data_IF_337302004052
#
_entry.id   IF_337302004052
#
_cell.length_a   1.000
_cell.length_b   1.000
_cell.length_c   1.000
_cell.angle_alpha   90.00
_cell.angle_beta   90.00
_cell.angle_gamma   90.00
#
_symmetry.space_group_name_H-M   'P 1'
#
loop_
_entity.id
_entity.type
_entity.pdbx_description
1 polymer ?
#
# COMPACT_ATOMS: atom_id res chain seq x y z
N UNK A 1 -38.22 40.11 5.29
CA UNK A 1 -37.48 39.30 6.16
C UNK A 1 -38.27 38.33 6.60
N UNK A 2 -37.85 36.65 5.64
CA UNK A 2 -36.73 36.17 5.31
C UNK A 2 -35.53 36.01 6.37
N UNK A 3 -35.87 34.24 6.53
CA UNK A 3 -34.59 33.44 7.01
C UNK A 3 -34.14 33.49 8.17
N UNK A 4 -34.51 32.67 9.24
CA UNK A 4 -34.34 31.97 10.39
C UNK A 4 -34.93 30.38 10.30
N UNK A 5 -34.27 29.18 10.46
CA UNK A 5 -34.82 27.86 10.54
C UNK A 5 -34.38 26.60 9.31
N UNK A 6 -33.36 26.94 8.76
CA UNK A 6 -33.49 25.86 7.87
C UNK A 6 -32.39 25.66 7.01
N UNK A 7 -31.21 26.13 8.64
CA UNK A 7 -29.60 25.34 8.63
C UNK A 7 -29.10 24.67 9.55
N UNK A 8 -30.20 24.04 10.31
CA UNK A 8 -29.63 22.94 11.29
C UNK A 8 -30.07 21.65 10.48
N UNK A 9 -30.52 21.44 9.15
CA UNK A 9 -30.75 20.40 8.83
C UNK A 9 -29.80 19.40 7.75
N UNK A 10 -28.40 20.02 7.36
CA UNK A 10 -27.42 20.16 6.44
C UNK A 10 -26.19 19.42 6.92
N UNK A 11 -26.16 19.91 8.57
CA UNK A 11 -24.65 19.19 8.61
C UNK A 11 -24.67 17.93 9.47
N UNK A 12 -25.54 17.26 8.92
CA UNK A 12 -25.29 15.92 9.82
C UNK A 12 -25.28 13.97 8.92
N UNK A 13 -24.65 15.13 7.39
CA UNK A 13 -24.50 14.08 6.72
C UNK A 13 -23.21 13.61 6.32
N UNK A 14 -22.12 13.89 6.79
CA UNK A 14 -20.70 13.95 6.73
C UNK A 14 -19.91 13.06 8.10
N UNK A 15 -20.80 12.10 8.80
CA UNK A 15 -20.00 11.31 9.80
C UNK A 15 -20.74 10.18 9.56
N UNK A 16 -19.90 8.81 8.89
CA UNK A 16 -20.34 7.87 8.93
C UNK A 16 -21.05 7.40 8.35
N UNK A 17 -20.79 6.72 6.97
CA UNK A 17 -21.41 5.42 6.05
C UNK A 17 -19.90 4.50 6.11
N UNK A 18 -19.88 3.46 7.35
CA UNK A 18 -19.02 2.14 6.19
C UNK A 18 -19.80 1.94 4.95
N UNK A 19 -19.14 1.66 4.26
CA UNK A 19 -19.78 1.20 2.90
C UNK A 19 -19.37 -0.13 2.21
N UNK A 20 -20.47 -0.43 2.57
CA UNK A 20 -20.52 -2.50 2.24
C UNK A 20 -21.81 -2.21 2.14
N UNK A 21 -22.49 -1.79 0.92
CA UNK A 21 -23.42 -1.95 -0.10
C UNK A 21 -23.36 -1.53 -1.34
N UNK A 22 -24.17 -2.15 -2.32
CA UNK A 22 -23.89 -1.58 -3.75
C UNK A 22 -23.02 -1.43 -4.65
N UNK A 23 -23.09 -2.00 -5.68
CA UNK A 23 -23.06 -2.02 -6.91
C UNK A 23 -23.34 -3.86 -7.11
N UNK A 24 -24.20 -4.43 -7.83
CA UNK A 24 -24.40 -5.86 -8.39
C UNK A 24 -24.50 -5.65 -9.92
N UNK A 25 -23.51 -6.37 -11.11
CA UNK A 25 -24.12 -6.53 -11.81
C UNK A 25 -23.85 -6.02 -13.16
N UNK A 26 -23.28 -6.43 -14.17
CA UNK A 26 -22.84 -6.18 -15.16
C UNK A 26 -22.30 -7.00 -16.37
N UNK A 27 -22.63 -7.93 -17.18
CA UNK A 27 -22.24 -9.01 -18.20
C UNK A 27 -21.64 -8.27 -19.26
N UNK A 28 -20.71 -8.74 -20.15
CA UNK A 28 -20.35 -9.90 -20.39
C UNK A 28 -19.19 -9.90 -21.88
N UNK A 29 -18.73 -11.44 -21.61
CA UNK A 29 -18.19 -11.58 -23.38
C UNK A 29 -16.98 -11.07 -23.79
N UNK A 30 -15.95 -11.86 -23.83
CA UNK A 30 -15.64 -12.79 -25.08
C UNK A 30 -14.78 -11.67 -25.72
N UNK A 31 -13.47 -12.59 -25.95
CA UNK A 31 -12.83 -13.68 -27.12
C UNK A 31 -11.65 -13.65 -27.03
N UNK A 32 -10.85 -14.82 -27.56
CA UNK A 32 -10.02 -15.79 -27.54
C UNK A 32 -9.12 -16.21 -28.62
N UNK A 33 -7.84 -16.34 -27.98
CA UNK A 33 -6.35 -16.68 -29.02
C UNK A 33 -5.51 -16.02 -29.37
N UNK A 34 -4.18 -16.29 -28.82
CA UNK A 34 -2.69 -15.63 -29.02
C UNK A 34 -1.80 -16.94 -28.73
N UNK A 35 -0.98 -17.29 -29.04
CA UNK A 35 -0.43 -18.54 -28.59
C UNK A 35 1.80 -18.31 -27.81
N UNK A 36 2.20 -18.07 -26.90
CA UNK A 36 3.37 -18.09 -26.47
C UNK A 36 3.85 -19.12 -25.63
N UNK A 37 4.06 -20.28 -25.62
CA UNK A 37 4.17 -21.56 -25.01
C UNK A 37 5.69 -21.13 -24.18
N UNK A 38 5.63 -21.33 -22.99
CA UNK A 38 6.69 -22.65 -22.07
C UNK A 38 6.10 -22.12 -20.40
N UNK A 39 4.87 -22.89 -20.20
CA UNK A 39 5.03 -23.12 -18.51
C UNK A 39 3.89 -24.48 -18.55
N UNK A 40 3.90 -25.25 -19.02
CA UNK A 40 3.39 -26.72 -19.22
C UNK A 40 3.20 -27.46 -17.63
N UNK A 41 3.60 -27.41 -17.12
CA UNK A 41 3.48 -28.28 -15.48
C UNK A 41 2.32 -27.99 -14.56
N UNK A 42 2.46 -26.42 -14.31
CA UNK A 42 1.33 -26.33 -13.40
C UNK A 42 -0.15 -25.74 -13.55
N UNK A 43 -0.28 -25.32 -14.91
CA UNK A 43 -1.50 -25.63 -14.96
C UNK A 43 -2.62 -26.32 -15.50
N UNK A 44 -2.38 -27.86 -15.56
CA UNK A 44 -3.20 -28.90 -15.17
C UNK A 44 -3.96 -28.68 -13.72
N UNK A 45 -2.81 -28.59 -12.80
CA UNK A 45 -3.41 -28.55 -11.47
C UNK A 45 -4.47 -27.36 -11.47
N UNK A 46 -3.95 -26.83 -11.56
CA UNK A 46 -4.82 -24.93 -11.63
C UNK A 46 -6.45 -25.47 -12.13
N UNK A 47 -6.50 -25.96 -13.24
CA UNK A 47 -7.85 -26.22 -13.86
C UNK A 47 -8.39 -27.90 -12.98
N UNK A 48 -7.97 -28.29 -12.23
CA UNK A 48 -8.43 -29.47 -11.29
C UNK A 48 -8.97 -29.30 -9.99
N UNK A 49 -7.82 -27.84 -9.52
CA UNK A 49 -8.75 -27.10 -7.98
C UNK A 49 -9.82 -26.21 -8.27
N UNK A 50 -9.75 -25.62 -9.17
CA UNK A 50 -11.09 -24.89 -9.95
C UNK A 50 -12.13 -25.29 -10.26
N UNK A 51 -12.29 -26.93 -10.83
CA UNK A 51 -13.33 -27.53 -10.94
C UNK A 51 -13.63 -28.51 -9.79
N UNK A 52 -13.22 -28.63 -8.97
CA UNK A 52 -12.89 -29.02 -7.02
C UNK A 52 -13.72 -28.05 -6.57
N UNK A 53 -13.10 -26.83 -6.37
CA UNK A 53 -13.51 -25.68 -5.96
C UNK A 53 -15.27 -25.35 -6.02
N UNK A 54 -15.86 -25.93 -7.55
CA UNK A 54 -17.18 -25.74 -7.97
C UNK A 54 -18.02 -26.81 -7.41
N UNK A 55 -17.77 -27.94 -6.97
CA UNK A 55 -18.30 -28.83 -6.68
C UNK A 55 -19.27 -28.78 -5.15
N UNK A 56 -17.87 -27.81 -3.83
CA UNK A 56 -18.58 -27.77 -2.84
C UNK A 56 -18.90 -26.50 -2.34
N UNK A 57 -20.37 -26.59 -2.28
CA UNK A 57 -21.17 -25.50 -1.22
C UNK A 57 -20.85 -24.12 -1.19
N UNK A 58 -22.61 -23.59 -1.32
CA UNK A 58 -22.62 -21.80 -0.97
C UNK A 58 -21.24 -21.04 -1.95
N UNK A 59 -21.24 -20.66 -2.86
CA UNK A 59 -20.47 -19.84 -3.30
C UNK A 59 -21.19 -18.34 -3.89
N UNK A 60 -20.87 -17.55 -2.94
CA UNK A 60 -21.25 -16.53 -3.09
C UNK A 60 -20.15 -16.16 -4.20
N UNK A 61 -20.57 -15.92 -5.62
CA UNK A 61 -19.95 -16.11 -6.85
C UNK A 61 -18.40 -14.99 -6.47
N UNK A 62 -17.09 -15.67 -6.11
CA UNK A 62 -15.95 -14.83 -6.58
C UNK A 62 -15.79 -14.10 -7.78
N UNK A 63 -16.14 -12.95 -7.73
CA UNK A 63 -15.69 -11.91 -9.30
C UNK A 63 -14.63 -12.01 -9.63
N UNK A 64 -13.34 -12.88 -9.35
CA UNK A 64 -12.34 -12.81 -10.10
C UNK A 64 -11.69 -14.89 -9.79
N UNK A 65 -12.68 -15.42 -8.97
CA UNK A 65 -12.65 -16.99 -8.98
C UNK A 65 -11.17 -17.50 -8.31
N UNK A 66 -11.09 -16.12 -7.36
CA UNK A 66 -9.80 -16.52 -6.52
C UNK A 66 -9.79 -16.90 -5.20
N UNK A 67 -9.89 -17.93 -4.84
CA UNK A 67 -9.64 -18.73 -3.60
C UNK A 67 -8.24 -18.58 -2.69
N UNK A 68 -8.32 -19.07 -1.38
CA UNK A 68 -6.80 -19.23 -0.72
C UNK A 68 -6.23 -20.28 -1.02
N UNK A 69 -6.49 -21.18 -1.91
CA UNK A 69 -5.89 -22.27 -2.35
C UNK A 69 -4.99 -22.28 -3.68
N UNK A 70 -5.35 -21.13 -4.44
CA UNK A 70 -4.61 -20.63 -5.56
C UNK A 70 -3.46 -20.01 -5.59
N UNK A 71 -3.40 -19.27 -3.99
CA UNK A 71 -2.55 -18.67 -4.01
C UNK A 71 -1.08 -19.22 -3.69
N UNK A 72 0.04 -18.22 -3.84
CA UNK A 72 1.27 -19.17 -3.10
C UNK A 72 1.18 -19.55 -1.97
N UNK A 73 2.43 -20.29 -1.48
CA UNK A 73 2.29 -20.87 -0.56
C UNK A 73 2.51 -20.39 0.82
N UNK A 74 3.67 -18.82 0.55
CA UNK A 74 4.44 -17.71 1.45
C UNK A 74 3.10 -17.04 1.65
N UNK A 75 1.98 -17.12 0.88
CA UNK A 75 1.60 -15.77 1.11
C UNK A 75 -0.12 -16.41 1.94
N UNK A 76 -0.25 -15.75 2.90
CA UNK A 76 -0.94 -15.78 4.73
C UNK A 76 -1.85 -14.84 4.57
N UNK A 77 -2.92 -15.10 3.80
CA UNK A 77 -3.92 -14.21 3.49
C UNK A 77 -4.67 -13.88 5.20
N UNK A 78 -5.26 -13.22 5.60
CA UNK A 78 -5.45 -12.11 6.97
C UNK A 78 -4.62 -12.86 7.65
N UNK A 79 -3.30 -12.55 7.37
CA UNK A 79 -2.06 -12.44 8.81
C UNK A 79 -2.53 -11.58 9.83
N UNK A 80 -2.33 -12.42 11.32
CA UNK A 80 -2.92 -11.62 12.29
C UNK A 80 -1.52 -10.86 12.82
N UNK A 81 -0.17 -11.23 12.44
CA UNK A 81 0.66 -10.69 13.12
C UNK A 81 1.00 -9.39 13.72
N UNK A 82 2.22 -8.60 13.73
CA UNK A 82 2.57 -7.44 13.80
C UNK A 82 2.56 -6.62 12.42
N UNK A 83 2.02 -5.71 11.89
CA UNK A 83 2.63 -5.32 10.54
C UNK A 83 3.61 -4.16 10.70
N UNK A 84 3.96 -3.49 11.51
CA UNK A 84 5.14 -2.62 11.87
C UNK A 84 6.65 -3.41 12.03
N UNK A 85 6.41 -4.46 13.05
CA UNK A 85 7.62 -5.81 13.19
C UNK A 85 7.65 -6.08 11.45
N UNK A 86 6.63 -6.54 10.86
CA UNK A 86 7.22 -7.17 9.73
C UNK A 86 7.78 -6.06 8.38
N UNK A 87 7.07 -5.00 8.55
CA UNK A 87 7.63 -4.09 7.79
C UNK A 87 9.35 -3.39 7.95
N UNK A 88 9.58 -3.31 9.48
CA UNK A 88 10.90 -3.35 9.86
C UNK A 88 11.42 -4.47 9.46
N UNK A 89 11.32 -5.76 9.65
CA UNK A 89 12.09 -6.96 9.38
C UNK A 89 12.58 -6.95 7.49
N UNK A 90 11.36 -6.73 6.66
CA UNK A 90 11.44 -6.12 5.41
C UNK A 90 12.63 -5.55 5.08
N UNK A 91 12.71 -4.04 6.17
CA UNK A 91 14.18 -3.68 6.07
C UNK A 91 15.14 -3.80 6.19
N UNK A 92 15.02 -4.40 7.48
CA UNK A 92 16.43 -4.99 8.21
C UNK A 92 17.18 -5.83 7.32
N UNK A 93 16.47 -6.98 6.35
CA UNK A 93 16.80 -7.88 5.43
C UNK A 93 17.40 -7.39 4.36
N UNK A 94 17.84 -6.52 4.08
CA UNK A 94 18.22 -5.46 2.85
C UNK A 94 17.57 -4.52 2.33
N UNK A 95 16.16 -4.48 2.55
CA UNK A 95 15.51 -3.76 2.41
C UNK A 95 15.64 -2.28 2.23
N UNK A 96 16.70 -1.57 3.33
CA UNK A 96 17.51 -0.41 2.71
C UNK A 96 18.40 -0.17 2.11
N UNK A 97 19.04 -1.47 1.60
CA UNK A 97 19.56 -1.25 0.33
C UNK A 97 19.21 -1.01 -0.82
N UNK A 98 17.77 -1.69 -1.33
CA UNK A 98 16.68 -1.80 -2.23
C UNK A 98 16.37 -0.01 -2.45
N UNK A 99 16.00 0.29 -0.95
CA UNK A 99 15.36 1.71 -0.70
C UNK A 99 16.32 2.57 -1.51
N UNK A 100 17.64 2.46 -0.82
CA UNK A 100 18.79 3.68 -1.31
C UNK A 100 19.16 3.30 -2.60
N UNK A 101 19.13 2.31 -3.58
CA UNK A 101 19.06 2.11 -5.10
C UNK A 101 18.12 2.72 -6.04
N UNK A 102 16.84 2.30 -5.41
CA UNK A 102 15.42 3.24 -6.06
C UNK A 102 15.66 4.80 -5.80
N UNK A 103 15.98 5.24 -4.75
CA UNK A 103 16.08 6.87 -4.63
C UNK A 103 17.11 7.29 -5.00
N UNK A 104 18.57 6.46 -5.53
CA UNK A 104 19.76 7.16 -6.16
C UNK A 104 20.42 8.33 -5.62
N UNK A 105 21.47 8.40 -6.06
CA UNK A 105 22.20 9.37 -5.45
C UNK A 105 21.94 10.73 -4.67
N UNK A 106 22.24 10.91 -3.16
CA UNK A 106 21.50 12.38 -2.51
C UNK A 106 22.61 12.58 -2.03
N UNK A 107 23.82 13.04 -2.39
CA UNK A 107 25.28 13.34 -2.19
C UNK A 107 25.08 14.79 -2.21
N UNK A 108 24.55 15.60 -2.99
CA UNK A 108 24.03 16.47 -2.64
C UNK A 108 23.62 17.70 -1.86
N UNK A 109 22.64 16.34 -1.23
CA UNK A 109 22.08 17.03 0.12
C UNK A 109 22.88 16.69 1.41
N UNK A 110 23.96 15.68 1.41
CA UNK A 110 24.85 15.28 2.36
C UNK A 110 25.63 16.39 2.53
N UNK A 111 26.26 17.11 1.24
CA UNK A 111 27.44 17.88 1.22
C UNK A 111 26.36 19.71 1.93
N UNK A 112 25.53 19.58 1.98
CA UNK A 112 24.33 21.00 1.96
C UNK A 112 24.70 20.75 3.49
N UNK A 113 24.21 19.19 4.32
CA UNK A 113 24.41 19.31 5.71
C UNK A 113 25.06 19.53 6.28
N UNK A 114 26.50 18.92 5.23
CA UNK A 114 28.07 18.93 6.13
C UNK A 114 28.39 20.46 5.97
N UNK A 115 27.93 21.25 5.37
CA UNK A 115 28.19 22.72 5.46
C UNK A 115 27.49 23.66 6.05
N UNK A 116 26.71 23.56 5.74
CA UNK A 116 25.61 24.33 6.76
C UNK A 116 25.40 24.16 8.37
N UNK A 117 25.13 22.70 8.48
CA UNK A 117 24.55 21.99 9.75
C UNK A 117 22.86 21.82 10.01
N UNK A 118 22.97 22.02 8.82
CA UNK A 118 21.35 21.96 8.60
C UNK A 118 20.61 20.46 8.16
N UNK A 119 19.77 19.93 8.38
CA UNK A 119 18.97 18.78 9.08
C UNK A 119 18.67 18.37 7.31
N UNK A 120 18.59 17.69 6.64
CA UNK A 120 18.80 17.49 5.15
C UNK A 120 16.94 17.26 4.82
N UNK A 121 16.19 16.98 5.92
CA UNK A 121 14.70 16.57 6.00
C UNK A 121 14.12 18.57 5.75
N UNK A 122 14.61 19.00 6.40
CA UNK A 122 14.52 20.68 6.71
C UNK A 122 14.44 21.37 5.26
N UNK A 123 14.94 20.76 4.21
CA UNK A 123 15.08 21.34 2.78
C UNK A 123 15.00 20.79 1.51
N UNK A 124 15.06 19.22 1.76
CA UNK A 124 14.12 18.44 0.65
C UNK A 124 13.53 17.15 2.15
N UNK A 125 11.77 17.31 2.00
CA UNK A 125 11.21 16.61 2.13
C UNK A 125 11.34 15.36 2.28
N UNK A 126 11.69 14.83 0.53
CA UNK A 126 11.93 13.80 -0.02
C UNK A 126 12.98 13.06 0.58
N UNK A 127 14.09 13.72 1.37
CA UNK A 127 15.05 13.43 2.09
C UNK A 127 15.05 11.73 2.93
N UNK A 128 15.92 10.68 2.86
CA UNK A 128 15.73 9.05 3.33
C UNK A 128 17.11 9.14 3.20
N UNK A 129 17.52 8.87 4.74
CA UNK A 129 19.01 8.40 5.46
C UNK A 129 18.66 7.17 5.44
N UNK A 130 19.30 6.50 4.68
CA UNK A 130 19.87 5.15 4.46
C UNK A 130 21.10 4.90 5.17
N UNK A 131 22.11 5.42 5.84
CA UNK A 131 23.14 5.28 6.40
C UNK A 131 23.28 4.75 7.22
N UNK A 132 24.57 3.84 8.01
CA UNK A 132 24.07 3.01 9.36
C UNK A 132 23.32 3.17 10.28
N UNK A 133 23.62 4.53 10.79
CA UNK A 133 22.91 5.69 11.57
C UNK A 133 21.86 5.87 11.54
N UNK A 134 21.38 6.45 10.04
CA UNK A 134 19.47 6.52 9.62
C UNK A 134 19.07 5.41 9.83
N UNK A 135 19.74 4.10 9.09
CA UNK A 135 18.51 2.80 9.33
C UNK A 135 18.81 2.24 10.45
N UNK A 136 19.07 2.81 11.53
CA UNK A 136 19.48 2.23 13.37
C UNK A 136 17.80 3.32 13.63
N UNK A 137 18.31 4.66 13.28
CA UNK A 137 16.94 5.23 13.73
C UNK A 137 15.90 4.87 13.33
N UNK A 138 15.98 4.85 11.87
CA UNK A 138 14.79 4.10 11.31
C UNK A 138 13.80 3.01 11.51
N UNK A 139 14.64 2.06 12.32
CA UNK A 139 14.64 0.65 12.81
C UNK A 139 14.09 1.07 14.32
N UNK A 140 14.32 1.65 14.99
CA UNK A 140 14.02 1.99 16.45
C UNK A 140 12.74 2.78 16.27
N UNK A 141 12.44 3.65 15.11
CA UNK A 141 11.57 4.56 15.13
C UNK A 141 10.29 4.30 15.76
N UNK A 142 9.80 4.85 16.92
CA UNK A 142 8.20 4.44 17.26
C UNK A 142 7.09 5.67 16.99
N UNK A 143 5.94 4.97 17.02
CA UNK A 143 4.36 6.13 17.21
C UNK A 143 4.55 6.53 18.13
N UNK A 144 4.11 7.88 17.97
CA UNK A 144 3.27 8.57 19.20
C UNK A 144 2.17 8.70 19.14
N UNK A 145 1.84 8.34 20.44
CA UNK A 145 -0.09 8.13 20.37
C UNK A 145 -0.59 9.80 21.58
N UNK A 146 -1.50 9.79 21.30
CA UNK A 146 -1.95 11.20 21.75
C UNK A 146 -3.64 11.45 20.98
N UNK A 147 -3.90 12.47 21.74
CA UNK A 147 -5.55 13.11 20.76
C UNK A 147 -4.99 13.74 18.84
N UNK A 148 -5.78 13.48 18.42
CA UNK A 148 -5.78 14.47 17.38
C UNK A 148 -5.33 15.87 17.55
N UNK A 149 -5.75 16.87 18.50
CA UNK A 149 -5.54 17.42 18.92
C UNK A 149 -3.90 18.00 19.66
N UNK A 150 -2.99 17.23 20.10
CA UNK A 150 -2.34 16.66 20.14
C UNK A 150 -1.06 17.12 19.41
N UNK A 151 -1.88 16.97 18.16
CA UNK A 151 -0.70 17.06 16.91
C UNK A 151 -0.99 18.10 16.28
N UNK A 152 -2.00 18.60 16.05
CA UNK A 152 -2.56 20.00 15.48
C UNK A 152 -3.59 19.50 14.14
N UNK A 153 -3.95 18.11 14.17
CA UNK A 153 -5.00 17.29 13.49
C UNK A 153 -6.66 16.97 13.93
N UNK A 154 -7.26 16.70 13.42
CA UNK A 154 -8.41 15.85 13.16
C UNK A 154 -8.92 14.82 13.56
N UNK A 155 -9.49 13.98 14.48
CA UNK A 155 -9.59 12.91 14.48
C UNK A 155 -10.26 11.93 13.63
N UNK A 156 -10.46 12.38 12.39
CA UNK A 156 -11.38 11.85 10.92
C UNK A 156 -10.01 10.68 10.85
N UNK A 157 -9.28 10.50 10.91
CA UNK A 157 -7.80 9.55 10.64
C UNK A 157 -7.64 8.94 11.99
N UNK A 158 -7.22 7.53 11.64
CA UNK A 158 -6.90 6.77 13.04
C UNK A 158 -5.56 7.62 13.07
N UNK A 159 -4.32 7.76 11.71
CA UNK A 159 -2.93 8.03 12.04
C UNK A 159 -2.97 8.94 11.15
N UNK A 160 -1.60 9.61 11.14
CA UNK A 160 -1.02 10.56 9.94
C UNK A 160 1.05 10.76 10.39
N UNK A 161 1.01 10.05 9.05
CA UNK A 161 2.76 10.28 8.86
C UNK A 161 3.40 11.91 9.16
N UNK A 162 3.75 12.16 9.61
CA UNK A 162 4.22 13.34 9.71
C UNK A 162 5.99 13.39 9.19
N UNK A 163 6.91 13.47 8.17
CA UNK A 163 8.15 12.83 8.09
C UNK A 163 8.74 14.48 8.36
N UNK A 164 8.17 15.76 8.33
CA UNK A 164 9.03 17.02 8.89
C UNK A 164 8.76 17.02 10.68
N UNK A 165 7.87 16.79 11.04
CA UNK A 165 7.51 16.14 12.51
C UNK A 165 9.21 15.71 13.24
N UNK A 166 9.63 14.49 12.11
CA UNK A 166 10.65 13.18 13.08
C UNK A 166 10.14 12.04 13.68
N UNK A 167 9.13 12.22 13.42
CA UNK A 167 8.53 10.35 13.81
C UNK A 167 7.76 10.21 12.86
N UNK A 168 7.66 8.44 13.53
CA UNK A 168 7.26 7.55 12.25
C UNK A 168 5.46 7.74 11.91
N UNK A 169 4.78 8.48 12.86
CA UNK A 169 3.55 8.21 12.68
C UNK A 169 2.87 8.96 13.92
N UNK A 170 1.70 9.79 14.05
CA UNK A 170 0.51 9.67 15.37
C UNK A 170 -0.74 9.02 14.75
N UNK A 171 -0.36 7.94 16.05
CA UNK A 171 -1.86 7.75 16.38
C UNK A 171 -2.79 8.60 16.70
N UNK A 172 -4.16 8.25 17.12
CA UNK A 172 -5.33 9.39 17.59
C UNK A 172 -6.38 8.63 18.22
N UNK A 173 -5.67 8.65 19.75
CA UNK A 173 -6.20 7.93 20.93
C UNK A 173 -8.25 8.26 20.42
N UNK A 174 -8.54 9.20 20.22
CA UNK A 174 -10.16 9.69 19.97
C UNK A 174 -10.60 9.54 18.63
N UNK A 175 -9.86 8.91 17.87
CA UNK A 175 -9.75 8.06 16.42
C UNK A 175 -11.17 7.42 16.30
N UNK A 176 -12.92 7.98 15.30
CA UNK A 176 -13.97 6.65 15.33
C UNK A 176 -13.07 5.70 14.68
N UNK A 177 -13.97 4.29 15.12
CA UNK A 177 -13.81 3.27 14.61
C UNK A 177 -12.09 2.24 14.99
N UNK A 178 -11.42 2.70 15.94
CA UNK A 178 -10.56 2.44 16.59
C UNK A 178 -10.06 0.85 16.79
N UNK A 179 -10.10 0.25 16.00
CA UNK A 179 -9.52 -1.37 16.71
C UNK A 179 -8.16 -1.78 16.67
N UNK A 180 -7.81 -3.00 17.81
CA UNK A 180 -6.39 -3.43 17.17
C UNK A 180 -6.19 -4.01 16.04
N UNK A 181 -6.62 -4.13 15.42
CA UNK A 181 -6.69 -4.85 13.55
C UNK A 181 -6.41 -3.72 12.86
N UNK A 182 -7.49 -2.19 13.20
CA UNK A 182 -7.15 -0.93 12.35
C UNK A 182 -5.64 -0.40 12.66
N UNK A 183 -5.61 -0.17 13.94
CA UNK A 183 -4.25 0.24 14.63
C UNK A 183 -2.90 -0.59 14.06
N UNK A 184 -3.00 -1.88 14.27
CA UNK A 184 -1.63 -2.16 13.61
C UNK A 184 -1.30 -2.24 12.29
N UNK A 185 -2.96 -2.24 11.66
CA UNK A 185 -2.56 -2.05 9.76
C UNK A 185 -2.06 -0.48 9.66
N UNK A 186 -2.74 0.23 10.16
CA UNK A 186 -2.91 1.98 9.94
C UNK A 186 -1.03 2.40 10.64
N UNK A 187 -0.52 1.51 11.26
CA UNK A 187 1.20 1.47 11.73
C UNK A 187 1.83 1.07 11.22
N UNK A 188 1.78 0.05 10.14
CA UNK A 188 2.50 -0.24 9.06
C UNK A 188 2.22 0.27 8.05
N UNK A 189 0.86 1.13 7.49
CA UNK A 189 1.24 2.49 6.73
C UNK A 189 1.69 2.99 6.75
N UNK A 190 1.22 4.11 7.74
CA UNK A 190 2.11 5.36 7.99
C UNK A 190 3.24 5.16 7.93
N UNK A 191 4.05 4.05 8.55
CA UNK A 191 5.55 3.90 8.88
C UNK A 191 6.00 3.71 7.22
N UNK A 192 5.22 3.22 6.31
CA UNK A 192 5.64 2.80 5.04
C UNK A 192 6.27 4.54 4.30
N UNK A 193 5.36 5.50 4.69
CA UNK A 193 5.38 6.93 4.35
C UNK A 193 7.03 7.95 5.10
N UNK A 194 6.86 6.95 6.18
CA UNK A 194 7.87 7.56 6.87
C UNK A 194 9.55 7.30 6.41
N UNK A 195 9.40 5.85 5.77
CA UNK A 195 10.48 5.49 5.76
C UNK A 195 10.84 5.62 4.03
N UNK A 196 10.08 5.97 3.06
CA UNK A 196 10.19 5.67 2.14
C UNK A 196 8.97 6.53 1.00
N UNK A 197 9.70 7.88 0.01
CA UNK A 197 9.02 8.46 -0.56
C UNK A 197 9.47 8.42 -2.26
N UNK A 198 8.27 7.34 -2.66
CA UNK A 198 8.94 7.60 -4.45
C UNK A 198 8.41 8.56 -5.18
N UNK A 199 9.15 9.33 -5.86
CA UNK A 199 8.41 10.27 -6.54
C UNK A 199 7.97 9.72 -8.15
N UNK A 200 7.17 8.89 -8.01
CA UNK A 200 6.90 7.65 -8.95
C UNK A 200 5.53 7.18 -8.86
N UNK A 201 4.48 7.28 -9.95
CA UNK A 201 3.60 6.65 -10.55
C UNK A 201 3.30 5.45 -11.02
N UNK A 202 2.36 4.31 -10.73
CA UNK A 202 2.41 3.24 -11.79
C UNK A 202 1.86 3.96 -13.37
N UNK A 203 2.42 3.00 -14.38
CA UNK A 203 1.83 3.75 -15.50
C UNK A 203 -0.16 3.93 -15.67
N UNK A 204 -0.12 4.94 -16.73
CA UNK A 204 -1.47 5.10 -16.64
C UNK A 204 -2.63 3.66 -17.34
N UNK A 205 -1.76 3.37 -18.05
CA UNK A 205 -2.51 1.93 -18.15
C UNK A 205 -2.55 0.73 -16.97
N UNK A 206 -2.38 1.00 -15.83
CA UNK A 206 -1.68 0.21 -14.99
C UNK A 206 -3.03 0.39 -13.84
N UNK A 207 -2.89 1.66 -13.20
CA UNK A 207 -3.95 2.47 -12.78
C UNK A 207 -4.66 3.53 -13.03
N UNK A 208 -6.04 3.67 -12.82
CA UNK A 208 -6.93 4.85 -13.38
C UNK A 208 -7.17 5.89 -12.11
N UNK A 209 -6.97 6.74 -11.56
CA UNK A 209 -7.15 7.94 -11.24
C UNK A 209 -8.27 8.50 -11.18
N UNK A 210 -9.03 8.45 -12.44
CA UNK A 210 -10.24 9.05 -12.87
C UNK A 210 -11.61 7.68 -12.72
N UNK A 211 -10.84 7.18 -11.67
CA UNK A 211 -11.99 5.86 -10.86
C UNK A 211 -11.85 6.58 -9.62
N UNK A 212 -10.87 7.75 -9.15
CA UNK A 212 -10.66 8.02 -7.63
C UNK A 212 -11.70 8.91 -7.60
N UNK A 213 -12.42 9.11 -6.50
CA UNK A 213 -13.40 10.55 -6.33
C UNK A 213 -12.56 12.28 -5.99
N UNK A 214 -12.56 13.19 -7.09
CA UNK A 214 -11.93 14.13 -7.23
C UNK A 214 -11.08 14.62 -5.88
N UNK A 215 -12.22 14.81 -4.63
CA UNK A 215 -11.61 15.04 -3.51
C UNK A 215 -10.46 14.22 -2.96
N UNK A 216 -10.20 13.28 -3.61
CA UNK A 216 -9.17 11.99 -3.09
C UNK A 216 -7.95 11.49 -4.00
N UNK A 217 -8.35 12.63 -5.19
CA UNK A 217 -7.02 12.31 -6.14
C UNK A 217 -5.87 12.55 -6.12
N UNK A 218 -5.52 13.80 -5.25
CA UNK A 218 -4.39 14.69 -4.76
C UNK A 218 -3.82 13.53 -3.92
N UNK A 219 -4.56 13.24 -2.96
CA UNK A 219 -4.35 12.28 -1.56
C UNK A 219 -3.58 10.52 -2.80
N UNK A 220 -4.13 10.02 -3.21
CA UNK A 220 -3.76 8.76 -3.95
C UNK A 220 -2.59 9.23 -5.01
N UNK A 221 -2.44 10.04 -5.36
CA UNK A 221 -1.46 10.55 -6.91
C UNK A 221 -0.30 11.55 -6.00
N UNK A 222 -0.15 11.79 -4.94
CA UNK A 222 0.02 12.88 -4.71
C UNK A 222 0.98 14.31 -5.49
N UNK A 223 1.96 15.37 -5.35
CA UNK A 223 2.15 16.28 -6.00
C UNK A 223 3.36 15.76 -6.55
N UNK A 224 3.47 17.07 -7.17
CA UNK A 224 4.98 17.59 -7.90
C UNK A 224 5.83 17.90 -7.17
N UNK A 225 5.04 19.33 -6.47
CA UNK A 225 5.55 19.85 -5.48
C UNK A 225 6.09 19.65 -4.37
N UNK A 226 5.43 17.98 -4.21
CA UNK A 226 5.88 17.90 -2.74
C UNK A 226 6.66 16.70 -2.88
N UNK A 227 7.01 16.97 -4.28
CA UNK A 227 7.93 15.36 -4.64
C UNK A 227 7.27 14.23 -3.97
N UNK A 228 6.20 13.86 -4.16
CA UNK A 228 5.66 12.71 -3.44
C UNK A 228 4.39 11.76 -4.20
N UNK A 229 4.94 12.28 -5.49
CA UNK A 229 3.74 11.26 -6.37
C UNK A 229 4.07 9.44 -6.27
N UNK A 230 2.55 9.30 -5.60
CA UNK A 230 2.37 7.71 -5.92
C UNK A 230 2.76 6.99 -4.21
N UNK A 231 3.35 7.80 -3.67
CA UNK A 231 3.39 7.52 -2.30
C UNK A 231 2.65 6.71 -1.18
N UNK A 232 1.37 7.49 -1.30
CA UNK A 232 0.07 6.20 -0.83
C UNK A 232 0.18 5.42 -1.41
N UNK A 233 0.04 4.88 -2.88
CA UNK A 233 0.34 3.92 -3.84
C UNK A 233 0.75 2.80 -2.98
N UNK A 234 1.99 3.51 -2.78
CA UNK A 234 3.40 2.88 -2.13
C UNK A 234 3.14 1.63 -0.63
N UNK A 235 2.71 2.44 -0.39
CA UNK A 235 2.05 2.46 1.47
C UNK A 235 0.75 1.45 0.93
N UNK A 236 0.02 1.14 0.04
CA UNK A 236 -0.96 0.44 0.01
C UNK A 236 -0.62 -0.85 -0.26
N UNK A 237 1.03 -0.59 -1.19
CA UNK A 237 1.36 -2.09 -1.44
C UNK A 237 1.98 -2.68 0.32
N UNK A 238 2.39 -1.74 0.59
CA UNK A 238 3.23 -2.46 2.51
C UNK A 238 1.85 -2.97 3.20
N UNK A 239 0.59 -2.66 3.09
CA UNK A 239 -0.69 -2.97 3.72
C UNK A 239 -0.77 -4.13 2.73
N UNK A 240 -0.69 -4.40 1.58
CA UNK A 240 -1.09 -5.50 0.72
C UNK A 240 0.01 -7.00 1.45
N UNK A 241 1.01 -6.37 1.84
CA UNK A 241 2.41 -7.04 1.83
C UNK A 241 2.11 -7.95 3.46
N UNK A 242 1.64 -6.70 4.39
CA UNK A 242 1.43 -6.85 5.86
C UNK A 242 0.10 -7.97 5.72
N UNK A 243 -1.07 -7.95 5.28
CA UNK A 243 -2.00 -8.39 4.80
C UNK A 243 -2.08 -10.16 4.75
N UNK A 244 -0.41 -10.30 3.55
CA UNK A 244 -0.50 -11.96 3.20
C UNK A 244 1.15 -12.09 4.41
N UNK A 245 1.36 -11.53 5.41
CA UNK A 245 2.17 -11.62 6.16
C UNK A 245 3.72 -12.26 5.51
N UNK A 246 4.16 -11.32 4.07
CA UNK A 246 5.19 -11.20 3.28
C UNK A 246 6.27 -10.92 3.86
N UNK A 247 7.02 -11.83 3.73
CA UNK A 247 8.61 -11.50 4.21
C UNK A 247 9.69 -11.15 2.89
N UNK A 248 10.52 -11.06 3.27
CA UNK A 248 11.80 -10.45 2.53
C UNK A 248 11.89 -11.57 1.07
N UNK A 249 11.82 -10.76 -0.01
CA UNK A 249 12.19 -11.67 -1.17
C UNK A 249 10.64 -12.40 -2.02
N UNK A 250 9.80 -12.42 -1.08
CA UNK A 250 8.10 -12.79 -1.41
C UNK A 250 7.73 -11.93 -1.98
N UNK A 251 7.47 -11.56 -3.28
CA UNK A 251 6.71 -10.99 -4.21
C UNK A 251 4.86 -10.96 -4.33
N UNK A 252 4.75 -9.43 -4.48
CA UNK A 252 3.44 -9.55 -4.39
C UNK A 252 2.86 -9.85 -5.75
N UNK A 253 1.69 -11.27 -5.94
CA UNK A 253 1.26 -11.30 -6.99
C UNK A 253 0.16 -11.07 -7.61
N UNK A 254 -0.36 -11.35 -8.99
CA UNK A 254 -1.44 -10.76 -9.77
C UNK A 254 -2.81 -11.33 -8.75
N UNK A 255 -2.52 -12.64 -8.43
CA UNK A 255 -3.71 -13.61 -7.90
C UNK A 255 -4.25 -12.79 -6.37
N UNK A 256 -2.90 -12.43 -5.51
CA UNK A 256 -3.03 -12.12 -4.03
C UNK A 256 -3.66 -10.78 -4.40
N UNK A 257 -3.31 -9.62 -5.31
CA UNK A 257 -4.25 -8.53 -5.79
C UNK A 257 -5.94 -8.83 -5.54
N UNK A 258 -6.37 -10.05 -6.51
CA UNK A 258 -7.15 -9.88 -6.74
C UNK A 258 -8.05 -10.52 -6.00
N UNK A 259 -7.04 -11.58 -4.99
CA UNK A 259 -8.15 -11.94 -3.66
C UNK A 259 -8.22 -10.86 -2.52
N UNK A 260 -7.19 -10.01 -2.33
CA UNK A 260 -7.12 -8.81 -1.68
C UNK A 260 -7.88 -7.91 -2.04
N UNK A 261 -8.29 -7.42 -3.14
CA UNK A 261 -10.01 -6.48 -3.86
C UNK A 261 -10.99 -7.30 -3.42
N UNK A 262 -11.47 -8.58 -3.09
CA UNK A 262 -12.38 -9.06 -2.74
C UNK A 262 -12.53 -9.20 -0.95
N UNK A 263 -11.62 -9.44 -0.59
CA UNK A 263 -11.45 -10.15 0.67
C UNK A 263 -11.33 -9.31 2.20
N UNK A 264 -10.70 -8.08 1.43
CA UNK A 264 -9.54 -7.46 2.28
C UNK A 264 -10.38 -6.78 3.31
N UNK A 265 -10.98 -6.18 3.00
CA UNK A 265 -12.49 -5.54 4.02
C UNK A 265 -13.06 -6.01 5.04
N UNK A 266 -13.15 -7.58 4.36
CA UNK A 266 -14.49 -8.01 5.12
C UNK A 266 -13.10 -9.28 6.23
N UNK A 267 -12.47 -9.26 5.96
CA UNK A 267 -11.06 -9.95 6.80
C UNK A 267 -10.66 -9.36 7.62
N UNK A 268 -10.48 -8.10 7.49
CA UNK A 268 -9.62 -7.25 8.58
C UNK A 268 -11.19 -6.34 8.92
N UNK A 269 -11.60 -6.28 8.58
CA UNK A 269 -13.22 -5.23 9.67
C UNK A 269 -13.13 -3.99 9.80
N UNK A 270 -11.68 -3.60 8.47
CA UNK A 270 -11.93 -2.25 8.18
C UNK A 270 -11.39 -1.97 6.43
N UNK A 271 -11.57 -1.09 5.98
CA UNK A 271 -11.50 -0.69 4.66
C UNK A 271 -9.82 0.45 4.69
N UNK A 272 -9.43 1.55 5.42
CA UNK A 272 -8.76 1.99 5.16
C UNK A 272 -8.40 2.87 3.60
N UNK A 273 -9.59 3.08 2.60
CA UNK A 273 -9.67 3.55 1.13
C UNK A 273 -9.13 2.32 0.58
N UNK A 274 -9.00 0.89 1.24
CA UNK A 274 -8.74 -0.17 0.08
C UNK A 274 -9.48 -0.38 -1.06
N UNK A 275 -11.02 -0.47 -0.69
CA UNK A 275 -11.73 -0.52 -1.93
C UNK A 275 -12.01 0.91 -3.14
N UNK A 276 -11.45 1.50 -2.72
CA UNK A 276 -11.26 3.02 -3.72
C UNK A 276 -9.41 2.79 -4.44
N UNK A 277 -8.16 1.79 -3.62
CA UNK A 277 -7.23 1.67 -4.26
C UNK A 277 -7.49 0.71 -5.15
N UNK A 278 -8.26 -0.92 -4.71
CA UNK A 278 -8.30 -1.56 -5.46
C UNK A 278 -9.20 -0.98 -7.17
N UNK A 279 -10.60 -0.41 -6.85
CA UNK A 279 -11.02 0.67 -7.66
C UNK A 279 -10.57 0.96 -8.74
N UNK A 280 -9.69 1.48 -8.32
CA UNK A 280 -7.87 1.82 -8.89
C UNK A 280 -7.54 1.57 -10.42
N UNK A 281 -7.43 0.29 -9.82
CA UNK A 281 -6.43 -0.84 -10.65
C UNK A 281 -7.14 -1.38 -11.71
N UNK A 282 -6.37 -0.94 -13.50
CA UNK A 282 -7.21 -1.29 -14.41
C UNK A 282 -6.75 -3.07 -14.93
N UNK A 283 -4.85 -2.85 -14.34
CA UNK A 283 -3.86 -4.13 -14.59
C UNK A 283 -3.46 -4.67 -13.66
N UNK A 284 -4.30 -5.71 -12.62
CA UNK A 284 -3.69 -6.27 -11.46
C UNK A 284 -2.21 -7.00 -11.55
N UNK A 285 -1.90 -7.39 -12.37
CA UNK A 285 -0.52 -7.77 -12.97
C UNK A 285 0.60 -6.72 -13.07
N UNK A 286 0.44 -5.67 -13.44
CA UNK A 286 1.36 -4.87 -13.59
C UNK A 286 1.42 -3.91 -12.18
N UNK A 287 0.30 -3.94 -11.81
CA UNK A 287 0.31 -3.12 -10.44
C UNK A 287 0.72 -3.99 -9.49
N UNK A 288 0.46 -5.62 -9.35
CA UNK A 288 1.75 -6.65 -8.74
C UNK A 288 2.89 -6.19 -8.89
N UNK A 289 3.20 -6.19 -10.05
CA UNK A 289 4.90 -5.92 -10.41
C UNK A 289 5.57 -4.39 -9.93
N UNK A 290 4.72 -3.93 -10.30
CA UNK A 290 4.87 -2.06 -9.98
C UNK A 290 5.20 -2.04 -7.88
N UNK A 291 4.04 -2.54 -7.04
CA UNK A 291 3.89 -2.78 -5.83
C UNK A 291 4.94 -3.54 -5.29
N UNK A 292 5.47 -4.74 -5.75
CA UNK A 292 6.34 -5.31 -5.28
C UNK A 292 7.43 -4.58 -5.25
N UNK A 293 7.65 -4.12 -6.50
CA UNK A 293 9.33 -3.12 -6.70
C UNK A 293 9.17 -1.62 -5.99
N UNK A 294 7.96 -1.01 -5.84
CA UNK A 294 8.39 0.00 -4.96
C UNK A 294 7.55 0.85 -3.63
N UNK A 295 6.82 -0.38 -3.02
CA UNK A 295 6.70 -0.60 -1.99
C UNK A 295 7.51 -1.46 -0.60
N UNK A 296 8.15 -0.48 0.29
CA UNK A 296 9.13 -0.97 1.04
C UNK A 296 9.84 -2.30 1.70
N UNK A 297 10.02 -2.89 1.30
CA UNK A 297 10.04 -3.95 -0.52
C UNK A 297 10.35 -4.87 -0.46
N UNK A 298 9.68 -6.13 -1.61
CA UNK A 298 10.25 -7.12 -1.99
C UNK A 298 10.51 -6.23 -3.23
N UNK A 299 12.29 -7.02 -3.78
CA UNK A 299 12.03 -6.95 -5.32
C UNK A 299 13.31 -8.87 -5.20
N UNK A 300 12.84 -9.76 -6.42
CA UNK A 300 13.91 -10.47 -6.65
C UNK A 300 15.36 -10.01 -6.54
N UNK A 301 16.10 -10.62 -6.25
CA UNK A 301 17.83 -10.49 -6.48
C UNK A 301 17.58 -9.98 -7.65
N UNK A 302 18.11 -8.41 -8.50
CA UNK A 302 18.60 -8.33 -9.63
C UNK A 302 19.68 -9.40 -9.93
N UNK A 303 19.45 -10.29 -10.22
CA UNK A 303 20.47 -11.53 -10.92
C UNK A 303 20.96 -10.48 -12.59
N UNK A 304 21.87 -9.27 -11.81
CA UNK A 304 22.76 -8.86 -13.02
C UNK A 304 23.13 -9.99 -13.29
N UNK A 305 22.97 -10.53 -14.74
CA UNK A 305 23.84 -11.27 -15.56
C UNK A 305 24.94 -11.08 -15.88
N UNK A 306 25.81 -11.19 -14.90
CA UNK A 306 27.36 -10.72 -15.33
C UNK A 306 28.16 -11.00 -16.59
N UNK A 307 26.97 -11.08 -17.68
CA UNK A 307 27.68 -10.90 -19.15
C UNK A 307 27.57 -9.65 -20.09
N UNK A 308 26.56 -8.56 -19.53
CA UNK A 308 26.48 -7.44 -19.78
C UNK A 308 27.57 -6.29 -20.25
N UNK A 309 28.96 -6.61 -18.73
CA UNK A 309 29.89 -5.47 -19.07
C UNK A 309 30.64 -6.10 -19.87
N UNK A 310 30.61 -5.91 -21.05
CA UNK A 310 31.71 -6.46 -22.05
C UNK A 310 30.34 -6.23 -23.55
N UNK A 311 30.30 -4.60 -23.69
CA UNK A 311 30.00 -4.21 -25.08
C UNK A 311 30.49 -2.75 -24.87
#
# INVERSE_FOLDING_TARGET
>A
MQAKNTEEGLHNLNGFLTFTDYVGLGTGVGSIIGRGLKYAGKRIARNAVKAAASTTGNSTSLKFGIGKEILPDYAKPNWQGNALTLTKDRLKNGGFDRLDALKGNQNKIVEIQKKFGLDPRDFDYSYDDYSPKGREALLEAQPKYGKASDFGETPDAIGIANREKRYFTSMFDDAPNRTNASINGVEGHEYSHFVFDPDKLPPLDTYDFNKIPEQYKEYFMGTLARKNRGMELTARGTQIKNYFGLKEGEPITEDMLKYAAENYVKDRGYDNAMNMFFGGIKNYKKMAEWLTKWSPILAAPIIENANDKRK
#
